data_IF_206945842228
#
_entry.id   IF_206945842228
#
_cell.length_a   1.000
_cell.length_b   1.000
_cell.length_c   1.000
_cell.angle_alpha   90.00
_cell.angle_beta   90.00
_cell.angle_gamma   90.00
#
_symmetry.space_group_name_H-M   'P 1'
#
loop_
_entity.id
_entity.type
_entity.pdbx_description
1 polymer ?
#
# COMPACT_ATOMS: atom_id res chain seq x y z
N UNK A 1 -21.31 -27.65 -60.01
CA UNK A 1 -21.52 -26.68 -60.85
C UNK A 1 -20.99 -25.51 -59.79
N UNK A 2 -19.97 -24.39 -60.46
CA UNK A 2 -19.74 -23.77 -59.69
C UNK A 2 -20.47 -22.32 -60.15
N UNK A 3 -20.74 -21.29 -58.83
CA UNK A 3 -21.46 -20.30 -58.92
C UNK A 3 -20.63 -19.47 -59.63
N UNK A 4 -20.85 -18.19 -60.50
CA UNK A 4 -20.17 -17.30 -61.05
C UNK A 4 -20.12 -15.91 -60.44
N UNK A 5 -19.01 -15.54 -60.15
CA UNK A 5 -18.79 -14.09 -59.49
C UNK A 5 -19.28 -13.28 -60.43
N UNK A 6 -19.78 -11.88 -60.15
CA UNK A 6 -20.18 -10.77 -61.01
C UNK A 6 -19.23 -10.01 -60.60
N UNK A 7 -18.62 -9.11 -61.40
CA UNK A 7 -17.56 -7.74 -60.61
C UNK A 7 -18.58 -6.85 -61.11
N UNK A 8 -18.55 -5.71 -60.93
CA UNK A 8 -19.11 -4.12 -60.99
C UNK A 8 -17.94 -2.77 -60.82
N UNK A 9 -17.96 -2.63 -62.00
CA UNK A 9 -16.41 -1.58 -62.04
C UNK A 9 -17.19 -0.34 -61.58
N UNK A 10 -16.33 0.08 -60.38
CA UNK A 10 -16.51 1.86 -59.83
C UNK A 10 -15.89 2.34 -61.04
N UNK A 11 -16.83 3.77 -61.13
CA UNK A 11 -16.50 4.62 -62.20
C UNK A 11 -15.74 5.87 -61.30
N UNK A 12 -14.78 6.53 -61.52
CA UNK A 12 -14.51 7.15 -60.43
C UNK A 12 -14.42 8.34 -61.52
N UNK A 13 -15.63 9.88 -60.81
CA UNK A 13 -15.61 11.11 -61.75
C UNK A 13 -14.70 11.69 -60.80
N UNK A 14 -13.27 12.47 -61.15
CA UNK A 14 -12.45 13.81 -60.76
C UNK A 14 -13.42 14.79 -61.09
N UNK A 15 -13.93 15.70 -60.58
CA UNK A 15 -14.18 16.85 -60.47
C UNK A 15 -12.87 18.22 -60.16
N UNK A 16 -12.58 18.66 -61.44
CA UNK A 16 -11.53 19.80 -60.98
C UNK A 16 -12.32 21.07 -60.56
N UNK A 17 -12.43 21.70 -59.09
CA UNK A 17 -12.59 22.75 -58.93
C UNK A 17 -11.61 23.68 -58.88
N UNK A 18 -11.28 24.74 -59.31
CA UNK A 18 -10.59 25.72 -59.60
C UNK A 18 -11.16 27.11 -58.44
N UNK A 19 -9.86 26.92 -57.40
CA UNK A 19 -10.25 28.20 -56.23
C UNK A 19 -9.62 29.18 -56.80
N UNK A 20 -10.06 30.63 -56.36
CA UNK A 20 -8.96 31.65 -56.69
C UNK A 20 -8.33 32.05 -55.65
N UNK A 21 -7.47 32.70 -55.46
CA UNK A 21 -6.01 32.82 -54.73
C UNK A 21 -6.27 34.38 -54.28
N UNK A 22 -6.83 34.16 -52.91
CA UNK A 22 -6.81 35.03 -52.00
C UNK A 22 -5.65 35.58 -51.13
N UNK A 23 -4.62 35.99 -50.90
CA UNK A 23 -3.57 36.79 -50.23
C UNK A 23 -4.63 36.61 -48.57
N UNK A 24 -3.98 36.11 -48.31
CA UNK A 24 -4.20 35.87 -46.14
C UNK A 24 -3.13 36.19 -46.29
N UNK A 25 -2.53 37.81 -45.48
CA UNK A 25 -1.52 37.67 -44.10
C UNK A 25 -1.40 36.57 -43.04
N UNK A 26 -0.27 36.30 -43.33
CA UNK A 26 0.58 35.30 -42.12
C UNK A 26 0.45 36.27 -40.67
N UNK A 27 -0.59 36.02 -39.85
CA UNK A 27 -0.41 36.16 -38.31
C UNK A 27 0.47 35.56 -38.10
N UNK A 28 1.63 36.46 -37.42
CA UNK A 28 2.87 36.05 -36.11
C UNK A 28 1.97 34.84 -35.48
N UNK A 29 2.71 33.58 -35.41
CA UNK A 29 2.06 32.63 -34.13
C UNK A 29 2.17 33.08 -32.84
N UNK A 30 1.28 33.60 -32.08
CA UNK A 30 1.64 33.90 -30.27
C UNK A 30 2.66 32.36 -30.20
N UNK A 31 3.76 32.35 -29.39
CA UNK A 31 4.22 31.27 -28.69
C UNK A 31 3.10 30.77 -28.13
N UNK A 32 2.55 29.67 -28.03
CA UNK A 32 2.07 28.42 -27.51
C UNK A 32 2.71 28.66 -25.89
N UNK A 33 1.69 29.46 -25.05
CA UNK A 33 1.86 29.11 -23.54
C UNK A 33 2.48 27.61 -23.24
N UNK A 34 3.14 27.05 -23.16
CA UNK A 34 3.30 25.65 -23.36
C UNK A 34 2.64 25.52 -21.51
N UNK A 35 1.74 25.29 -21.30
CA UNK A 35 1.09 25.27 -19.96
C UNK A 35 1.79 24.11 -18.91
N UNK A 36 2.80 25.25 -18.31
CA UNK A 36 3.83 24.19 -16.99
C UNK A 36 3.10 22.87 -16.56
N UNK A 37 3.50 22.06 -16.92
CA UNK A 37 3.20 20.45 -16.22
C UNK A 37 3.46 21.11 -14.98
N UNK A 38 1.84 20.82 -14.16
CA UNK A 38 1.61 20.82 -12.64
C UNK A 38 2.48 19.88 -11.98
N UNK A 39 3.59 20.54 -11.28
CA UNK A 39 4.18 19.39 -10.41
C UNK A 39 3.21 19.24 -9.12
N UNK A 40 4.00 17.67 -8.82
CA UNK A 40 3.52 17.43 -7.14
C UNK A 40 3.71 17.81 -6.32
N UNK A 41 3.07 18.32 -5.26
CA UNK A 41 3.66 19.52 -4.33
C UNK A 41 3.80 18.09 -3.12
N UNK A 42 4.97 17.95 -2.35
CA UNK A 42 5.54 17.60 -1.26
C UNK A 42 4.13 17.54 -0.02
N UNK A 43 3.67 16.51 0.54
CA UNK A 43 3.21 16.71 1.85
C UNK A 43 4.43 16.88 2.90
N UNK A 44 3.81 17.99 3.48
CA UNK A 44 4.85 18.79 4.56
C UNK A 44 5.03 17.76 5.60
N UNK A 45 6.50 17.65 6.15
CA UNK A 45 7.21 16.86 7.23
C UNK A 45 6.22 17.14 8.39
N UNK A 46 6.63 15.80 9.22
CA UNK A 46 5.62 15.83 10.41
C UNK A 46 5.85 16.61 11.12
N UNK A 47 5.08 17.59 12.41
CA UNK A 47 5.67 18.72 13.15
C UNK A 47 6.31 18.04 14.23
N UNK A 48 5.77 16.89 14.51
CA UNK A 48 6.78 15.70 15.72
C UNK A 48 7.53 14.70 15.03
N UNK A 49 8.74 14.67 14.04
CA UNK A 49 9.31 13.55 13.54
C UNK A 49 9.61 12.44 14.90
N UNK A 50 9.52 11.17 14.08
CA UNK A 50 10.45 10.08 14.85
C UNK A 50 12.08 10.74 16.14
N UNK A 51 11.94 10.40 16.54
CA UNK A 51 13.38 10.53 16.89
C UNK A 51 14.26 9.53 16.48
N UNK A 52 16.10 9.98 16.24
CA UNK A 52 16.53 9.00 16.01
C UNK A 52 16.16 7.48 16.95
N UNK A 53 16.76 6.38 15.88
CA UNK A 53 16.53 5.06 16.32
C UNK A 53 17.11 4.97 17.83
N UNK A 54 18.17 5.37 17.76
CA UNK A 54 18.69 5.20 19.24
C UNK A 54 18.19 5.70 20.73
N UNK A 55 17.88 6.99 19.85
CA UNK A 55 16.82 7.49 21.27
C UNK A 55 15.83 7.25 21.24
N UNK A 56 15.04 6.27 20.66
CA UNK A 56 13.83 5.54 21.14
C UNK A 56 13.65 4.00 21.63
N UNK A 57 15.06 3.44 21.53
CA UNK A 57 15.46 2.26 22.18
C UNK A 57 14.70 1.50 23.51
N UNK A 58 14.54 2.16 24.34
CA UNK A 58 13.69 2.19 25.56
C UNK A 58 12.36 2.20 25.52
N UNK A 59 11.63 3.21 24.52
CA UNK A 59 10.16 2.93 24.43
C UNK A 59 9.95 1.44 23.77
N UNK A 60 8.89 0.67 24.44
CA UNK A 60 8.29 -0.75 24.41
C UNK A 60 6.71 -0.34 24.60
N UNK A 61 5.68 0.70 24.77
CA UNK A 61 4.39 0.89 24.39
C UNK A 61 4.27 2.25 24.14
N UNK A 62 3.85 1.68 22.90
CA UNK A 62 2.85 2.87 21.84
C UNK A 62 2.31 2.28 20.85
N UNK A 63 1.35 3.10 20.21
CA UNK A 63 0.63 2.56 19.00
C UNK A 63 0.59 2.89 17.46
N UNK A 64 0.26 2.36 16.61
CA UNK A 64 0.39 2.97 15.34
C UNK A 64 -0.70 2.61 14.86
N UNK A 65 -0.94 3.57 13.69
CA UNK A 65 -2.41 3.40 12.48
C UNK A 65 -1.73 2.58 11.33
N UNK A 66 -2.70 2.16 10.99
CA UNK A 66 -2.49 1.60 9.32
C UNK A 66 -3.74 1.14 8.85
N UNK A 67 -3.68 1.23 7.37
CA UNK A 67 -4.46 1.50 6.43
C UNK A 67 -4.07 1.42 4.68
N UNK A 68 -5.04 1.31 3.80
CA UNK A 68 -4.64 1.47 2.12
C UNK A 68 -5.59 1.81 1.76
N UNK A 69 -5.62 1.73 0.12
CA UNK A 69 -6.60 2.35 -0.62
C UNK A 69 -7.26 3.35 -0.49
N UNK A 70 -6.73 4.55 -0.46
CA UNK A 70 -7.63 6.11 -0.32
C UNK A 70 -8.12 6.58 -1.39
N UNK A 71 -7.78 6.05 -2.64
CA UNK A 71 -8.09 6.30 -4.03
C UNK A 71 -9.66 6.55 -4.13
N UNK A 72 -9.68 8.25 -4.27
CA UNK A 72 -11.25 8.10 -4.48
C UNK A 72 -12.10 7.98 -5.81
N UNK A 73 -12.91 8.45 -6.09
CA UNK A 73 -13.45 8.49 -7.30
C UNK A 73 -14.10 9.96 -8.09
N UNK A 74 -13.86 10.87 -7.60
CA UNK A 74 -12.95 11.83 -8.33
C UNK A 74 -11.79 12.81 -7.93
N UNK A 75 -11.01 12.01 -7.95
CA UNK A 75 -9.43 12.52 -7.69
C UNK A 75 -9.27 13.51 -8.99
N UNK A 76 -8.39 14.45 -7.96
CA UNK A 76 -8.00 15.16 -8.81
C UNK A 76 -9.06 16.60 -9.16
N UNK A 77 -10.38 16.16 -9.05
CA UNK A 77 -11.58 17.66 -8.65
C UNK A 77 -11.86 18.03 -7.32
N UNK A 78 -11.91 17.35 -6.31
CA UNK A 78 -12.00 17.30 -5.05
C UNK A 78 -10.76 16.98 -4.00
N UNK A 79 -11.06 17.33 -2.92
CA UNK A 79 -10.11 15.76 -1.94
C UNK A 79 -11.41 14.73 -1.65
N UNK A 80 -10.43 13.48 -1.42
CA UNK A 80 -11.73 12.21 -1.54
C UNK A 80 -12.09 11.83 -0.53
N UNK A 81 -13.50 12.39 -0.52
CA UNK A 81 -14.46 12.23 0.24
C UNK A 81 -14.44 11.11 1.50
N UNK A 82 -14.28 9.77 1.25
CA UNK A 82 -14.48 8.37 1.66
C UNK A 82 -12.92 8.68 2.49
N UNK A 83 -12.05 9.54 1.99
CA UNK A 83 -10.91 8.92 2.67
C UNK A 83 -10.74 10.41 4.20
N UNK A 84 -11.43 11.21 3.56
CA UNK A 84 -11.53 13.05 4.29
C UNK A 84 -11.71 12.01 5.47
N UNK A 85 -13.26 10.54 5.73
CA UNK A 85 -13.86 10.48 6.86
C UNK A 85 -12.67 9.69 7.92
N UNK A 86 -12.28 8.95 6.82
CA UNK A 86 -11.09 7.95 7.56
C UNK A 86 -9.69 8.54 8.45
N UNK A 87 -9.84 9.88 8.12
CA UNK A 87 -8.61 11.23 8.49
C UNK A 87 -9.18 11.45 9.72
N UNK A 88 -10.65 12.15 9.69
CA UNK A 88 -10.86 12.43 10.52
C UNK A 88 -11.36 12.37 11.83
N UNK A 89 -11.56 10.96 11.38
CA UNK A 89 -11.52 9.45 12.43
C UNK A 89 -10.53 9.01 13.10
N UNK A 90 -9.31 9.14 12.07
CA UNK A 90 -8.06 8.72 12.69
C UNK A 90 -7.67 10.42 13.81
N UNK A 91 -7.36 11.44 13.29
CA UNK A 91 -7.18 12.59 14.27
C UNK A 91 -8.22 12.19 14.99
N UNK A 92 -9.07 11.91 15.63
CA UNK A 92 -9.97 11.52 16.87
C UNK A 92 -9.56 10.65 17.66
N UNK A 93 -8.75 9.83 16.78
CA UNK A 93 -8.35 8.85 17.37
C UNK A 93 -7.08 9.15 18.32
N UNK A 94 -5.99 9.44 17.56
CA UNK A 94 -4.83 10.39 17.62
C UNK A 94 -4.96 10.85 19.18
N UNK A 95 -5.89 12.21 19.36
CA UNK A 95 -6.23 12.85 20.45
C UNK A 95 -6.59 11.86 21.48
N UNK A 96 -7.19 11.15 21.17
CA UNK A 96 -7.94 10.04 22.55
C UNK A 96 -7.07 8.72 23.19
N UNK A 97 -5.57 9.01 22.51
CA UNK A 97 -4.74 7.94 22.91
C UNK A 97 -3.56 8.83 23.79
N UNK A 98 -3.36 10.56 22.97
CA UNK A 98 -2.12 11.22 23.34
C UNK A 98 -1.78 10.97 24.61
N UNK A 99 -2.50 11.17 25.60
CA UNK A 99 -2.32 11.36 27.16
C UNK A 99 -2.25 9.93 27.95
N UNK A 100 -2.69 9.08 26.80
CA UNK A 100 -2.43 7.45 26.98
C UNK A 100 -1.20 6.56 27.51
N UNK A 101 -1.34 5.52 27.70
CA UNK A 101 -0.13 5.10 28.01
C UNK A 101 0.80 4.68 26.68
N UNK A 102 -0.34 4.31 25.42
CA UNK A 102 0.32 3.99 24.29
C UNK A 102 -0.27 4.90 22.94
N UNK A 103 0.39 6.41 22.98
CA UNK A 103 -0.14 7.15 22.21
C UNK A 103 0.50 6.89 21.08
N UNK A 104 -0.22 7.12 19.58
CA UNK A 104 0.03 7.22 18.43
C UNK A 104 1.23 8.06 18.15
N UNK A 105 2.41 6.80 17.29
CA UNK A 105 3.37 7.63 17.38
C UNK A 105 3.65 7.65 15.67
N UNK A 106 2.84 6.92 14.47
CA UNK A 106 3.27 7.26 13.09
C UNK A 106 1.67 6.21 12.92
N UNK A 107 1.75 6.72 10.99
CA UNK A 107 0.75 6.23 10.14
C UNK A 107 1.45 5.70 9.50
N UNK A 108 0.89 4.34 9.07
CA UNK A 108 1.49 3.59 7.60
C UNK A 108 0.31 3.18 6.62
N UNK A 109 0.72 4.06 5.40
CA UNK A 109 -0.10 3.30 4.48
C UNK A 109 0.13 2.63 3.13
N UNK A 110 -0.70 1.57 2.80
CA UNK A 110 0.00 0.16 2.38
C UNK A 110 -0.47 0.60 0.80
N UNK A 111 -0.21 1.72 0.03
CA UNK A 111 -0.66 2.27 -1.19
C UNK A 111 -1.74 2.87 -2.17
N UNK A 112 -2.10 3.00 -3.01
CA UNK A 112 -3.24 3.00 -3.89
C UNK A 112 -3.80 4.37 -3.40
N UNK A 113 -3.25 5.79 -3.24
CA UNK A 113 -2.90 6.93 -2.61
C UNK A 113 -4.36 7.40 -3.47
N UNK A 114 -3.56 7.66 -5.03
CA UNK A 114 -4.55 8.06 -6.09
C UNK A 114 -4.90 6.78 -7.02
N UNK A 115 -5.80 7.49 -7.69
CA UNK A 115 -6.48 6.43 -9.00
C UNK A 115 -5.16 6.77 -10.04
N UNK A 116 -4.06 7.61 -10.55
CA UNK A 116 -3.31 7.99 -11.63
C UNK A 116 -2.23 8.24 -10.67
N UNK A 117 -1.32 7.92 -10.60
CA UNK A 117 -0.42 8.75 -9.76
C UNK A 117 0.81 9.36 -10.63
N UNK A 118 0.35 9.20 -12.51
CA UNK A 118 1.22 10.07 -13.33
C UNK A 118 0.07 11.95 -13.41
N UNK A 119 -0.54 11.64 -12.49
CA UNK A 119 -1.19 12.75 -12.84
C UNK A 119 -1.34 13.80 -11.16
N UNK A 120 -0.31 14.63 -11.23
CA UNK A 120 0.05 15.68 -10.40
C UNK A 120 -1.14 16.36 -9.63
N UNK A 121 -1.99 16.49 -10.47
CA UNK A 121 -3.33 17.17 -9.88
C UNK A 121 -4.01 16.46 -9.06
N UNK A 122 -4.31 14.76 -9.13
CA UNK A 122 -4.72 13.91 -8.65
C UNK A 122 -3.98 13.86 -7.02
N UNK A 123 -2.69 14.15 -7.19
CA UNK A 123 -1.96 14.18 -5.48
C UNK A 123 -2.69 15.62 -4.83
N UNK A 124 -2.21 16.47 -5.91
CA UNK A 124 -2.04 18.02 -5.14
C UNK A 124 -3.87 18.09 -4.47
N UNK A 125 -4.94 18.23 -5.69
CA UNK A 125 -6.19 18.34 -5.04
C UNK A 125 -6.49 17.27 -4.09
N UNK A 126 -6.62 15.87 -4.62
CA UNK A 126 -7.21 15.26 -3.61
C UNK A 126 -6.59 14.29 -2.87
N UNK A 127 -5.13 14.17 -2.54
CA UNK A 127 -4.83 13.40 -1.58
C UNK A 127 -3.57 14.82 -0.58
N UNK A 128 -2.88 15.26 -0.75
CA UNK A 128 -1.98 15.54 0.15
C UNK A 128 -2.65 16.60 1.07
N UNK A 129 -3.45 17.30 0.74
CA UNK A 129 -4.10 18.38 2.06
C UNK A 129 -4.50 17.25 2.83
N UNK A 130 -5.08 16.40 2.66
CA UNK A 130 -5.70 15.06 3.70
C UNK A 130 -4.28 14.77 4.55
N UNK A 131 -3.42 14.56 3.99
CA UNK A 131 -2.21 13.86 4.53
C UNK A 131 -1.73 15.13 5.48
N UNK A 132 -1.77 16.29 4.87
CA UNK A 132 -1.17 17.04 5.69
C UNK A 132 -1.99 17.47 7.41
N UNK A 133 -2.97 17.18 7.33
CA UNK A 133 -4.22 17.22 8.78
C UNK A 133 -3.27 16.28 9.47
N UNK A 134 -2.83 14.94 9.18
CA UNK A 134 -1.94 14.25 10.24
C UNK A 134 -1.20 14.74 10.17
N UNK A 135 -0.25 15.33 9.78
CA UNK A 135 1.72 15.21 10.11
C UNK A 135 1.26 16.97 10.31
N UNK A 136 0.19 17.91 10.58
CA UNK A 136 0.64 19.34 11.12
C UNK A 136 -0.40 19.11 11.96
N UNK A 137 -1.86 18.43 11.81
CA UNK A 137 -2.93 18.78 13.18
C UNK A 137 -2.63 17.95 13.93
N UNK A 138 -2.52 17.09 13.79
CA UNK A 138 -1.99 15.54 14.99
C UNK A 138 -0.30 15.64 15.04
N UNK A 139 0.02 16.13 13.99
CA UNK A 139 1.67 15.63 14.52
C UNK A 139 2.49 14.95 13.67
N UNK A 140 2.01 13.49 13.61
CA UNK A 140 2.25 12.65 13.84
C UNK A 140 3.26 12.22 12.27
N UNK A 141 3.84 11.37 12.34
CA UNK A 141 4.54 11.05 10.90
C UNK A 141 3.82 9.93 10.27
N UNK A 142 3.78 10.35 8.85
CA UNK A 142 3.13 9.44 8.06
C UNK A 142 4.39 8.86 6.94
N UNK A 143 4.19 7.31 6.57
CA UNK A 143 4.62 6.79 5.87
C UNK A 143 3.95 5.77 4.84
N UNK A 144 4.47 5.55 3.19
CA UNK A 144 3.40 5.24 2.75
C UNK A 144 4.61 4.39 1.74
N UNK A 145 4.03 3.27 1.10
CA UNK A 145 4.47 2.31 0.13
C UNK A 145 3.91 2.63 -1.18
N UNK A 146 4.25 2.37 -2.26
CA UNK A 146 3.32 2.77 -3.39
C UNK A 146 2.77 1.93 -3.87
N UNK A 147 1.63 1.81 -4.46
CA UNK A 147 0.07 0.48 -5.10
C UNK A 147 0.56 0.77 -6.04
N UNK A 148 -0.34 -0.13 -7.14
CA UNK A 148 0.31 -0.43 -8.41
C UNK A 148 -1.10 1.14 -9.36
N UNK A 149 -1.71 1.60 -8.51
CA UNK A 149 -2.42 2.91 -9.18
C UNK A 149 -1.32 4.22 -8.95
N UNK A 150 -0.54 4.03 -8.05
CA UNK A 150 0.37 5.25 -7.82
C UNK A 150 1.54 5.40 -8.77
N UNK A 151 1.88 3.95 -8.87
CA UNK A 151 3.50 4.19 -10.06
C UNK A 151 2.84 3.01 -11.03
N UNK A 152 1.78 3.26 -11.32
CA UNK A 152 0.77 2.69 -12.71
C UNK A 152 1.55 0.66 -12.92
N UNK A 153 1.45 -0.24 -12.15
CA UNK A 153 1.74 -1.36 -11.34
C UNK A 153 2.11 -2.21 -12.72
N UNK A 154 3.08 -1.73 -13.65
CA UNK A 154 3.61 -2.76 -14.72
C UNK A 154 4.28 -3.83 -14.64
N UNK A 155 5.14 -3.74 -12.72
CA UNK A 155 6.00 -4.65 -12.61
C UNK A 155 7.16 -4.65 -13.50
N UNK A 156 7.35 -3.84 -14.76
CA UNK A 156 8.70 -3.74 -15.37
C UNK A 156 9.00 -2.06 -15.37
N UNK A 157 10.11 -2.19 -14.36
CA UNK A 157 10.73 -1.08 -13.94
C UNK A 157 11.30 -0.35 -14.40
N UNK A 158 11.15 -0.52 -16.00
CA UNK A 158 11.60 0.20 -17.40
C UNK A 158 10.55 0.64 -17.69
N UNK A 159 9.48 0.51 -17.60
CA UNK A 159 8.78 1.52 -18.12
C UNK A 159 8.24 2.50 -17.87
N UNK A 160 8.50 3.44 -19.52
CA UNK A 160 7.71 5.23 -18.69
C UNK A 160 6.87 5.75 -17.87
N UNK A 161 6.00 4.11 -18.12
CA UNK A 161 4.42 4.97 -17.31
C UNK A 161 4.85 4.93 -15.92
N UNK A 162 5.54 3.88 -15.47
CA UNK A 162 6.21 3.57 -14.09
C UNK A 162 7.31 5.09 -13.42
N UNK A 163 8.22 4.85 -14.73
CA UNK A 163 8.74 6.13 -14.28
C UNK A 163 8.47 7.39 -13.91
N UNK A 164 7.16 8.15 -15.00
CA UNK A 164 6.50 9.20 -14.23
C UNK A 164 6.01 8.76 -13.28
N UNK A 165 5.16 8.17 -12.71
CA UNK A 165 4.18 7.69 -11.43
C UNK A 165 5.14 7.84 -10.29
N UNK A 166 6.27 6.84 -10.40
CA UNK A 166 7.45 6.75 -9.56
C UNK A 166 8.10 8.20 -9.18
N UNK A 167 7.99 8.95 -10.32
CA UNK A 167 8.69 10.86 -10.27
C UNK A 167 7.71 10.98 -9.21
N UNK A 168 6.26 11.48 -9.45
CA UNK A 168 5.39 11.90 -8.63
C UNK A 168 5.22 11.51 -7.16
N UNK A 169 5.27 9.98 -7.53
CA UNK A 169 5.29 9.61 -5.99
C UNK A 169 6.54 10.09 -5.17
N UNK A 170 7.55 10.05 -5.57
CA UNK A 170 8.89 10.33 -4.71
C UNK A 170 8.79 11.92 -4.46
N UNK A 171 8.24 12.35 -5.01
CA UNK A 171 7.85 14.15 -5.08
C UNK A 171 7.37 14.27 -3.98
N UNK A 172 6.21 13.55 -3.98
CA UNK A 172 4.79 13.56 -2.88
C UNK A 172 5.18 13.15 -1.80
N UNK A 173 6.57 12.21 -1.11
CA UNK A 173 6.60 11.39 -0.07
C UNK A 173 8.03 12.03 -0.07
N UNK A 174 9.00 13.32 -0.47
CA UNK A 174 9.95 13.56 -0.10
C UNK A 174 10.19 13.92 1.18
N UNK A 175 9.71 14.44 2.00
CA UNK A 175 9.47 15.16 3.27
C UNK A 175 9.20 14.04 4.37
N UNK A 176 8.83 12.74 4.19
CA UNK A 176 8.22 11.68 4.66
C UNK A 176 9.26 10.40 4.63
N UNK A 177 10.18 10.07 4.08
CA UNK A 177 11.02 8.69 3.71
C UNK A 177 12.40 9.22 4.14
N UNK A 178 13.45 8.56 4.41
CA UNK A 178 14.66 8.75 4.43
C UNK A 178 14.91 9.56 3.93
N UNK A 179 16.37 10.24 3.05
CA UNK A 179 16.60 10.74 2.30
C UNK A 179 17.85 10.03 1.50
N UNK A 180 18.35 10.05 0.06
CA UNK A 180 19.14 9.66 -0.87
C UNK A 180 20.34 9.48 0.06
N UNK A 181 20.91 8.18 0.17
CA UNK A 181 22.06 7.97 0.43
C UNK A 181 22.27 7.18 2.07
N UNK A 182 20.78 7.48 3.02
CA UNK A 182 20.41 6.88 3.78
C UNK A 182 20.84 5.62 4.22
N UNK A 183 21.39 4.54 5.19
CA UNK A 183 21.71 3.27 5.21
C UNK A 183 19.90 2.48 5.20
N UNK A 184 18.75 3.08 5.30
CA UNK A 184 17.50 2.70 5.60
C UNK A 184 16.88 3.04 4.50
N UNK A 185 17.45 3.52 3.28
CA UNK A 185 16.92 3.43 1.89
C UNK A 185 17.46 3.15 1.02
N UNK A 186 16.87 2.00 0.10
CA UNK A 186 17.30 2.04 -1.20
C UNK A 186 17.12 3.21 -2.44
N UNK A 187 18.43 3.58 -2.46
CA UNK A 187 18.72 4.30 -3.23
C UNK A 187 17.33 4.65 -5.01
N UNK A 188 17.00 5.68 -5.50
CA UNK A 188 16.09 6.02 -6.47
C UNK A 188 14.92 5.16 -6.11
N UNK A 189 14.98 4.41 -5.03
CA UNK A 189 13.45 3.75 -5.07
C UNK A 189 12.81 3.99 -3.81
N UNK A 190 11.56 3.78 -3.92
CA UNK A 190 10.21 4.07 -2.95
C UNK A 190 10.36 2.90 -1.74
N UNK A 191 11.42 2.17 -1.66
CA UNK A 191 11.59 1.06 -0.25
C UNK A 191 12.42 1.46 0.33
N UNK A 192 11.97 1.44 2.02
CA UNK A 192 12.87 1.66 2.83
C UNK A 192 12.70 0.75 4.23
N UNK A 193 13.30 1.49 5.61
CA UNK A 193 13.12 1.08 7.04
C UNK A 193 13.18 2.21 7.87
N UNK A 194 12.80 1.59 9.10
CA UNK A 194 13.09 2.60 9.80
C UNK A 194 12.91 1.72 11.32
N UNK A 195 13.57 1.87 12.22
CA UNK A 195 13.51 1.42 13.85
C UNK A 195 12.81 2.59 14.68
N UNK A 196 11.57 2.16 15.59
CA UNK A 196 10.74 3.09 16.32
C UNK A 196 10.71 1.89 17.82
N UNK A 197 11.23 2.23 18.85
CA UNK A 197 11.71 1.79 19.83
C UNK A 197 11.80 -0.08 19.42
N UNK A 198 10.82 -1.00 20.29
CA UNK A 198 11.41 -2.23 19.81
C UNK A 198 10.63 -3.22 18.85
N UNK A 199 10.64 -2.03 18.06
CA UNK A 199 9.85 -2.61 16.24
C UNK A 199 10.52 -2.12 15.58
N UNK A 200 11.02 -2.82 14.71
CA UNK A 200 11.36 -2.52 13.10
C UNK A 200 10.43 -2.79 12.16
N UNK A 201 10.14 -1.27 11.06
CA UNK A 201 9.41 -1.48 9.94
C UNK A 201 9.90 -1.26 8.54
N UNK A 202 9.76 -2.33 7.74
CA UNK A 202 10.20 -2.68 6.27
C UNK A 202 9.20 -1.97 5.38
N UNK A 203 9.32 -0.86 4.83
CA UNK A 203 8.82 -0.47 3.52
C UNK A 203 9.05 -0.97 2.33
N UNK A 204 8.08 -1.81 1.70
CA UNK A 204 8.78 -2.28 0.31
C UNK A 204 7.60 -1.88 -0.99
N UNK A 205 8.10 -1.85 -2.20
CA UNK A 205 7.41 -1.90 -3.43
C UNK A 205 6.98 -3.41 -4.13
N UNK A 206 6.07 -3.50 -3.43
CA UNK A 206 5.42 -5.11 -4.40
C UNK A 206 5.11 -4.89 -5.89
N UNK A 207 4.98 -4.02 -5.96
CA UNK A 207 4.54 -3.85 -8.05
C UNK A 207 6.31 -4.58 -8.44
N UNK A 208 7.11 -4.49 -8.01
CA UNK A 208 8.56 -5.19 -8.34
C UNK A 208 8.82 -6.16 -7.44
N UNK A 209 8.05 -6.64 -6.70
CA UNK A 209 8.39 -7.73 -5.91
C UNK A 209 8.98 -9.41 -6.15
N UNK A 210 9.35 -9.69 -7.59
CA UNK A 210 10.69 -10.18 -7.94
C UNK A 210 11.93 -9.27 -8.23
N UNK A 211 12.53 -7.77 -8.02
CA UNK A 211 13.43 -6.95 -8.34
C UNK A 211 14.15 -7.08 -7.43
N UNK A 212 15.73 -8.16 -8.22
CA UNK A 212 16.95 -8.56 -7.23
C UNK A 212 17.36 -7.46 -5.94
N UNK A 213 17.46 -6.23 -6.52
CA UNK A 213 18.45 -4.95 -5.59
C UNK A 213 17.59 -4.74 -4.42
N UNK A 214 15.89 -4.64 -4.89
CA UNK A 214 15.10 -4.61 -3.49
C UNK A 214 15.14 -5.59 -2.79
N UNK A 215 15.48 -7.12 -3.03
CA UNK A 215 15.38 -8.43 -1.80
C UNK A 215 16.68 -8.27 -1.74
N UNK A 216 18.15 -8.22 -2.56
CA UNK A 216 19.29 -7.84 -1.91
C UNK A 216 19.29 -7.40 -0.21
N UNK A 217 18.70 -6.05 -1.05
CA UNK A 217 18.43 -4.78 0.21
C UNK A 217 17.67 -5.39 1.61
N UNK A 218 16.35 -5.57 0.82
CA UNK A 218 15.41 -5.99 2.40
C UNK A 218 16.54 -7.31 3.04
N UNK A 219 17.11 -8.20 2.40
CA UNK A 219 17.90 -8.83 3.38
C UNK A 219 18.98 -8.56 4.16
N UNK A 220 19.70 -7.71 3.71
CA UNK A 220 20.80 -7.05 4.21
C UNK A 220 20.11 -6.04 5.61
N UNK A 221 18.32 -5.35 5.19
CA UNK A 221 18.25 -4.81 6.57
C UNK A 221 18.07 -5.69 7.49
N UNK A 222 17.59 -7.02 7.20
CA UNK A 222 16.88 -7.73 8.43
C UNK A 222 17.87 -8.92 8.86
N UNK A 223 19.26 -9.04 8.18
CA UNK A 223 20.02 -9.73 8.57
C UNK A 223 20.91 -8.99 9.75
N UNK A 224 21.10 -7.51 9.79
CA UNK A 224 21.82 -6.86 10.67
C UNK A 224 20.62 -6.29 11.43
N UNK A 225 19.72 -7.00 11.83
CA UNK A 225 18.55 -6.37 12.74
C UNK A 225 18.93 -6.91 13.99
N UNK A 226 19.13 -6.37 14.99
CA UNK A 226 19.15 -6.04 16.62
C UNK A 226 17.95 -6.97 16.95
N UNK A 227 18.09 -8.00 17.20
CA UNK A 227 17.12 -8.91 17.62
C UNK A 227 16.37 -8.88 19.03
N UNK A 228 17.60 -8.72 20.03
CA UNK A 228 16.97 -8.50 21.22
C UNK A 228 16.12 -7.25 21.51
N UNK A 229 16.66 -5.94 20.89
CA UNK A 229 15.80 -4.64 20.47
C UNK A 229 14.47 -4.79 20.15
N UNK A 230 14.63 -5.36 18.61
CA UNK A 230 13.78 -5.17 17.63
C UNK A 230 12.92 -6.81 17.68
N UNK A 231 12.07 -6.70 18.73
CA UNK A 231 11.05 -8.20 19.09
C UNK A 231 10.19 -7.90 18.16
N UNK A 232 9.29 -7.19 17.19
CA UNK A 232 8.79 -6.73 16.34
C UNK A 232 8.96 -6.47 15.10
N UNK A 233 9.13 -7.12 14.04
CA UNK A 233 9.23 -7.19 12.68
C UNK A 233 8.31 -6.84 11.77
N UNK A 234 7.71 -5.53 11.49
CA UNK A 234 6.61 -5.42 10.64
C UNK A 234 7.26 -5.33 9.27
N UNK A 235 6.77 -5.56 8.27
CA UNK A 235 6.51 -5.20 6.78
C UNK A 235 5.15 -4.70 6.27
N UNK A 236 5.04 -3.32 5.40
CA UNK A 236 4.17 -3.21 4.92
C UNK A 236 4.29 -2.64 3.07
N UNK A 237 3.30 -3.22 2.42
CA UNK A 237 3.63 -3.24 1.19
C UNK A 237 1.80 -3.12 0.42
N UNK A 238 1.85 -2.90 -0.75
CA UNK A 238 0.32 -3.09 -1.07
C UNK A 238 -0.32 -4.50 -1.55
N UNK A 239 0.69 -5.47 -2.73
CA UNK A 239 -0.01 -6.37 -2.76
C UNK A 239 0.02 -7.52 -1.40
N UNK A 240 -1.44 -8.40 -1.41
CA UNK A 240 -1.55 -9.16 -0.06
C UNK A 240 -0.85 -10.25 -1.08
N UNK A 241 0.06 -11.23 0.27
CA UNK A 241 0.52 -12.66 -0.69
C UNK A 241 -0.76 -13.27 -0.20
N UNK A 242 -1.92 -13.13 0.42
CA UNK A 242 -3.02 -14.18 0.33
C UNK A 242 -4.48 -13.08 0.31
N UNK A 243 -5.63 -13.04 -0.29
CA UNK A 243 -6.74 -12.37 -0.41
C UNK A 243 -8.06 -13.86 -1.01
N UNK A 244 -8.72 -13.51 -0.61
CA UNK A 244 -10.13 -13.77 -0.85
C UNK A 244 -11.30 -13.14 -1.57
N UNK A 245 -10.65 -11.39 -2.09
CA UNK A 245 -11.23 -10.49 -3.12
C UNK A 245 -10.87 -11.03 -4.77
N UNK A 246 -11.20 -10.07 -5.48
CA UNK A 246 -11.48 -9.98 -6.64
C UNK A 246 -9.72 -10.41 -7.31
N UNK A 247 -8.84 -9.81 -6.52
CA UNK A 247 -7.21 -9.98 -7.36
C UNK A 247 -6.53 -10.92 -6.47
N UNK A 248 -7.28 -12.00 -5.34
CA UNK A 248 -6.40 -12.94 -5.15
C UNK A 248 -7.02 -14.08 -5.68
N UNK A 249 -8.39 -14.36 -5.91
CA UNK A 249 -9.47 -15.69 -6.44
C UNK A 249 -10.04 -15.33 -7.34
N UNK A 250 -10.32 -15.92 -8.55
CA UNK A 250 -9.57 -17.27 -8.50
C UNK A 250 -8.61 -17.31 -9.45
N UNK A 251 -8.04 -15.99 -9.72
CA UNK A 251 -6.72 -15.72 -10.54
C UNK A 251 -5.71 -14.59 -9.27
N UNK A 252 -4.52 -15.69 -9.37
CA UNK A 252 -3.23 -15.04 -8.97
C UNK A 252 -2.91 -13.99 -10.00
N UNK A 253 -2.87 -12.70 -9.18
CA UNK A 253 -1.96 -11.74 -9.80
C UNK A 253 -0.57 -12.00 -10.28
N UNK A 254 -0.09 -11.12 -10.83
CA UNK A 254 1.74 -11.36 -10.58
C UNK A 254 2.74 -10.85 -9.54
N UNK A 255 1.98 -9.56 -9.24
CA UNK A 255 2.69 -9.36 -8.02
C UNK A 255 2.54 -10.29 -6.83
N UNK A 256 1.19 -10.52 -6.23
CA UNK A 256 0.93 -11.48 -5.37
C UNK A 256 1.81 -12.75 -5.80
N UNK A 257 2.13 -13.48 -6.51
CA UNK A 257 2.62 -14.14 -7.14
C UNK A 257 4.26 -14.32 -6.73
N UNK A 258 4.68 -12.99 -7.39
CA UNK A 258 5.78 -12.83 -6.59
C UNK A 258 6.64 -12.48 -5.05
N UNK A 259 5.33 -11.54 -4.24
CA UNK A 259 5.51 -11.86 -3.03
C UNK A 259 5.12 -13.23 -2.36
N UNK A 260 4.41 -13.81 -2.97
CA UNK A 260 4.59 -15.54 -2.45
C UNK A 260 5.79 -16.53 -2.39
N UNK A 261 6.59 -15.80 -3.87
CA UNK A 261 7.46 -16.66 -3.63
C UNK A 261 8.83 -16.72 -3.29
N UNK A 262 9.15 -14.88 -3.63
CA UNK A 262 9.94 -14.24 -3.21
C UNK A 262 10.22 -13.67 -1.42
N UNK A 263 9.27 -12.75 -1.28
CA UNK A 263 9.16 -12.63 -0.06
C UNK A 263 8.62 -13.48 1.49
N UNK A 264 8.10 -13.98 1.26
CA UNK A 264 7.36 -14.99 1.96
C UNK A 264 8.14 -15.68 3.15
N UNK A 265 9.39 -16.35 1.72
CA UNK A 265 10.25 -17.45 2.71
C UNK A 265 11.35 -16.57 3.14
N UNK A 266 11.38 -15.08 2.55
CA UNK A 266 12.20 -14.18 3.66
C UNK A 266 11.87 -13.77 4.90
N UNK A 267 10.66 -13.26 4.58
CA UNK A 267 10.18 -13.13 6.02
C UNK A 267 9.80 -14.36 6.94
N UNK A 268 9.55 -15.12 6.69
CA UNK A 268 10.01 -16.84 7.59
C UNK A 268 11.45 -16.84 8.01
N UNK A 269 12.64 -16.60 7.39
CA UNK A 269 14.00 -16.90 7.42
C UNK A 269 14.36 -15.63 8.23
N UNK A 270 13.77 -14.27 8.52
CA UNK A 270 14.38 -13.50 9.24
C UNK A 270 13.29 -13.57 10.32
N UNK A 271 12.03 -14.33 10.76
CA UNK A 271 10.98 -13.83 11.60
C UNK A 271 10.14 -12.42 11.47
N UNK A 272 9.93 -12.23 10.52
CA UNK A 272 9.01 -11.11 10.46
C UNK A 272 7.80 -11.55 10.67
N UNK A 273 7.05 -10.70 11.87
CA UNK A 273 6.39 -11.19 12.79
C UNK A 273 4.69 -10.46 11.95
N UNK A 274 4.43 -9.25 11.60
CA UNK A 274 3.20 -9.26 11.35
C UNK A 274 3.65 -8.70 9.37
N UNK A 275 2.56 -8.31 8.86
CA UNK A 275 2.72 -7.91 7.34
C UNK A 275 1.54 -6.87 7.33
N UNK A 276 1.16 -5.84 6.80
CA UNK A 276 0.06 -5.26 6.27
C UNK A 276 -0.07 -4.88 5.23
N UNK A 277 -1.23 -5.44 4.11
CA UNK A 277 -1.21 -4.57 3.05
C UNK A 277 -2.43 -4.04 2.12
N UNK A 278 -2.72 -3.67 0.99
CA UNK A 278 -3.67 -2.98 0.92
C UNK A 278 -4.32 -3.93 -0.55
N UNK A 279 -4.57 -3.35 -1.35
CA UNK A 279 -5.07 -3.50 -2.76
C UNK A 279 -6.21 -4.53 -3.21
N UNK A 280 -6.75 -4.66 -2.06
CA UNK A 280 -8.02 -5.61 -2.04
C UNK A 280 -8.62 -4.87 -0.80
N UNK A 281 -9.92 -4.15 -1.27
CA UNK A 281 -10.13 -2.98 -0.71
C UNK A 281 -11.60 -3.56 0.30
N UNK A 282 -10.62 -4.33 1.23
CA UNK A 282 -11.91 -5.02 1.91
C UNK A 282 -10.89 -5.29 3.57
N UNK A 283 -11.65 -6.02 4.65
CA UNK A 283 -10.43 -6.10 5.52
C UNK A 283 -10.90 -7.84 5.69
N UNK A 284 -9.30 -8.02 5.93
CA UNK A 284 -8.62 -9.58 5.98
C UNK A 284 -7.69 -9.68 7.03
N UNK A 285 -7.95 -11.05 7.82
CA UNK A 285 -6.90 -11.14 8.45
C UNK A 285 -6.17 -12.70 8.36
N UNK A 286 -4.94 -13.27 7.60
CA UNK A 286 -4.14 -14.57 7.60
C UNK A 286 -3.32 -14.56 8.69
N UNK A 287 -3.46 -15.44 8.54
CA UNK A 287 -2.30 -16.35 9.99
C UNK A 287 -1.65 -17.60 9.08
N UNK A 288 0.11 -17.52 9.04
CA UNK A 288 1.06 -17.96 8.68
C UNK A 288 1.60 -18.45 9.95
N UNK A 289 1.38 -20.15 10.03
CA UNK A 289 2.27 -20.72 10.93
C UNK A 289 3.17 -21.36 10.51
N UNK A 290 4.33 -21.62 10.85
CA UNK A 290 5.50 -22.26 10.20
C UNK A 290 7.00 -22.65 11.26
N UNK A 291 6.98 -23.59 10.69
CA UNK A 291 9.00 -24.19 11.72
C UNK A 291 9.51 -23.33 11.56
N UNK A 292 10.49 -22.59 12.04
CA UNK A 292 11.79 -22.04 11.97
C UNK A 292 13.06 -23.44 11.96
N UNK A 293 14.54 -22.98 11.22
CA UNK A 293 15.14 -23.44 11.29
C UNK A 293 15.73 -24.95 12.51
N UNK A 294 15.03 -24.20 13.16
CA UNK A 294 15.53 -24.90 14.70
C UNK A 294 14.05 -26.02 14.67
N UNK A 295 13.37 -25.91 14.44
CA UNK A 295 11.82 -26.84 14.50
C UNK A 295 11.05 -26.30 15.23
N UNK A 296 11.28 -25.22 15.54
CA UNK A 296 10.44 -24.10 16.81
C UNK A 296 8.77 -23.83 15.46
N UNK A 297 7.93 -23.86 16.31
CA UNK A 297 6.57 -22.94 15.31
C UNK A 297 6.54 -21.83 15.74
N UNK A 298 6.66 -21.37 14.99
CA UNK A 298 6.55 -19.43 14.78
C UNK A 298 5.13 -19.14 13.94
N UNK A 299 4.35 -17.89 14.53
CA UNK A 299 3.59 -17.18 13.53
C UNK A 299 3.54 -15.87 12.87
N UNK A 300 3.10 -15.47 11.99
CA UNK A 300 3.26 -14.66 11.14
C UNK A 300 1.61 -14.26 10.47
N UNK A 301 1.41 -12.92 11.05
CA UNK A 301 -0.12 -12.31 10.52
C UNK A 301 0.23 -11.29 9.37
N UNK A 302 -1.00 -11.47 8.69
CA UNK A 302 -1.16 -10.74 7.35
C UNK A 302 -2.21 -10.59 7.25
N UNK A 303 -2.27 -8.56 7.83
CA UNK A 303 -3.32 -8.03 7.49
C UNK A 303 -4.11 -7.41 6.33
N UNK A 304 -4.79 -7.85 5.61
CA UNK A 304 -5.36 -6.79 5.02
C UNK A 304 -6.42 -5.95 5.09
N UNK A 305 -5.80 -4.38 4.88
CA UNK A 305 -6.77 -3.58 5.41
C UNK A 305 -6.74 -1.92 4.39
N UNK A 306 -7.57 -2.43 3.38
CA UNK A 306 -7.95 -1.85 1.60
C UNK A 306 -9.19 -1.04 1.78
N UNK A 307 -9.11 -0.36 3.13
CA UNK A 307 -10.51 0.37 3.38
C UNK A 307 -10.37 1.43 3.49
N UNK A 308 -9.56 2.52 3.21
CA UNK A 308 -9.18 3.68 3.21
C UNK A 308 -10.00 4.69 2.34
N UNK A 309 -10.85 4.05 1.33
CA UNK A 309 -11.80 5.17 1.36
C UNK A 309 -12.06 4.72 -0.62
N UNK A 310 -11.38 3.62 -1.21
CA UNK A 310 -11.30 3.11 -2.54
C UNK A 310 -12.84 2.29 -2.38
N UNK A 311 -13.75 2.41 -3.53
CA UNK A 311 -14.76 1.62 -3.86
C UNK A 311 -15.13 0.07 -3.29
N UNK A 312 -15.38 -0.36 -1.98
CA UNK A 312 -15.23 -1.86 -1.42
C UNK A 312 -15.52 -2.78 -2.19
N UNK A 313 -15.01 -3.57 -1.64
CA UNK A 313 -14.93 -4.99 -2.25
C UNK A 313 -15.63 -6.05 -1.26
N UNK A 314 -15.40 -7.52 -1.91
CA UNK A 314 -16.48 -8.28 -0.95
C UNK A 314 -15.60 -9.74 -1.31
N UNK A 315 -15.98 -10.60 -0.27
CA UNK A 315 -15.63 -12.06 -0.25
C UNK A 315 -15.83 -12.54 -1.76
N UNK A 316 -14.69 -13.50 -2.63
CA UNK A 316 -14.94 -13.75 -3.63
C UNK A 316 -14.71 -15.12 -3.74
N UNK A 317 -13.89 -16.22 -2.67
CA UNK A 317 -13.62 -17.64 -2.68
C UNK A 317 -12.24 -17.20 -1.78
N UNK A 318 -11.65 -18.62 -1.30
CA UNK A 318 -10.86 -18.88 -0.84
C UNK A 318 -9.70 -19.11 -2.12
N UNK A 319 -8.48 -18.42 -2.03
CA UNK A 319 -7.65 -18.37 -2.80
C UNK A 319 -6.71 -19.91 -2.86
N UNK A 320 -6.76 -20.75 -4.41
CA UNK A 320 -6.08 -22.02 -4.36
C UNK A 320 -4.27 -21.52 -3.79
N UNK A 321 -3.94 -22.06 -2.45
CA UNK A 321 -2.91 -21.98 -1.93
C UNK A 321 -2.54 -23.56 -1.94
N UNK A 322 -2.43 -24.25 -2.64
CA UNK A 322 -1.64 -25.33 -3.05
C UNK A 322 -0.39 -25.82 -3.77
N UNK A 323 -0.48 -24.80 -5.07
CA UNK A 323 0.85 -24.69 -5.00
C UNK A 323 1.87 -24.14 -4.26
N UNK A 324 1.78 -22.91 -3.89
CA UNK A 324 2.58 -22.28 -2.72
C UNK A 324 2.63 -23.12 -1.66
N UNK A 325 1.91 -23.78 -1.16
CA UNK A 325 2.47 -24.73 0.11
C UNK A 325 3.12 -25.74 -0.49
N UNK A 326 2.99 -26.64 -2.02
CA UNK A 326 3.76 -27.55 -2.01
C UNK A 326 5.07 -27.36 -2.22
N UNK A 327 5.34 -25.97 -3.00
CA UNK A 327 6.88 -25.24 -3.25
C UNK A 327 7.49 -24.82 -1.61
N UNK A 328 6.77 -24.58 -0.99
CA UNK A 328 7.33 -24.02 0.27
C UNK A 328 7.69 -25.24 1.75
N UNK A 329 7.63 -26.52 1.03
CA UNK A 329 7.62 -27.68 1.99
C UNK A 329 6.70 -27.37 2.87
N UNK A 330 5.51 -27.94 2.22
CA UNK A 330 3.79 -28.33 2.82
C UNK A 330 3.50 -28.69 4.34
N UNK A 331 4.93 -29.51 4.76
CA UNK A 331 4.67 -30.13 6.05
C UNK A 331 5.19 -28.72 7.13
N UNK A 332 5.84 -28.18 6.95
CA UNK A 332 6.46 -26.88 7.76
C UNK A 332 5.81 -25.58 7.93
N UNK A 333 4.65 -25.21 6.85
CA UNK A 333 3.90 -24.19 6.55
C UNK A 333 2.24 -24.45 6.49
N UNK A 334 1.31 -23.76 7.80
CA UNK A 334 0.09 -23.84 7.59
C UNK A 334 -0.46 -22.55 7.64
N UNK A 335 -1.56 -22.23 6.48
CA UNK A 335 -2.05 -21.01 6.45
C UNK A 335 -3.63 -20.82 6.76
N UNK A 336 -3.71 -20.12 7.18
CA UNK A 336 -5.37 -20.11 8.12
C UNK A 336 -5.81 -18.58 7.41
N UNK A 337 -7.04 -18.47 6.82
CA UNK A 337 -7.67 -17.28 6.92
C UNK A 337 -9.06 -17.00 8.20
N UNK A 338 -8.13 -16.17 9.23
CA UNK A 338 -8.65 -16.18 10.27
C UNK A 338 -10.40 -15.46 10.41
N UNK A 339 -10.09 -14.18 9.54
CA UNK A 339 -11.25 -13.72 9.49
C UNK A 339 -11.15 -13.25 8.16
N UNK A 340 -12.85 -13.49 7.90
CA UNK A 340 -13.19 -13.61 6.17
C UNK A 340 -14.01 -12.37 6.12
N UNK A 341 -14.06 -11.59 4.90
CA UNK A 341 -14.43 -10.09 4.62
C UNK A 341 -15.96 -10.70 4.18
N UNK A 342 -17.03 -9.49 4.44
CA UNK A 342 -18.20 -9.67 4.52
C UNK A 342 -18.78 -10.94 3.07
N UNK A 343 -19.78 -11.06 2.57
CA UNK A 343 -20.14 -11.58 1.43
C UNK A 343 -20.49 -10.06 0.56
N UNK A 344 -21.08 -9.27 0.79
CA UNK A 344 -21.47 -8.33 0.07
C UNK A 344 -20.47 -6.82 0.85
N UNK A 345 -20.86 -6.30 -0.32
CA UNK A 345 -20.38 -4.72 -0.34
C UNK A 345 -20.41 -4.20 1.17
N UNK A 346 -21.74 -4.33 1.20
CA UNK A 346 -22.36 -3.15 2.61
C UNK A 346 -22.04 -4.00 3.75
N UNK A 347 -21.38 -5.11 4.18
CA UNK A 347 -20.82 -5.78 4.79
C UNK A 347 -19.41 -5.44 5.27
N UNK A 348 -18.63 -4.61 4.48
CA UNK A 348 -17.36 -4.13 4.74
C UNK A 348 -17.14 -2.50 4.75
N UNK A 349 -17.03 -2.06 5.58
CA UNK A 349 -17.08 -0.77 5.87
C UNK A 349 -15.18 -0.06 5.50
N UNK A 350 -15.71 1.67 5.32
CA UNK A 350 -14.36 1.69 5.11
C UNK A 350 -13.63 1.83 6.63
N UNK A 351 -12.35 1.55 6.81
CA UNK A 351 -11.71 1.30 8.23
C UNK A 351 -10.11 1.59 7.77
N UNK A 352 -9.91 1.64 8.83
CA UNK A 352 -8.21 1.79 9.55
C UNK A 352 -8.00 0.44 10.83
N UNK A 353 -6.98 0.58 11.19
CA UNK A 353 -5.83 -0.17 12.05
C UNK A 353 -5.51 0.70 12.93
N UNK A 354 -5.71 0.09 14.43
CA UNK A 354 -5.09 0.37 15.48
C UNK A 354 -3.93 -0.61 16.13
N UNK A 355 -2.69 -0.44 16.20
CA UNK A 355 -2.18 -1.54 16.25
C UNK A 355 -1.71 -0.94 17.63
N UNK A 356 -1.40 -1.56 18.80
CA UNK A 356 -0.49 -1.39 19.57
C UNK A 356 0.40 -2.58 20.57
N UNK A 357 1.69 -1.64 20.99
CA UNK A 357 2.85 -2.46 21.22
C UNK A 357 2.69 -2.36 22.56
N UNK A 358 3.14 -3.33 23.29
CA UNK A 358 3.18 -3.58 24.82
C UNK A 358 4.65 -4.71 25.32
N UNK A 359 5.43 -3.76 25.19
CA UNK A 359 6.74 -5.19 25.39
C UNK A 359 6.73 -5.99 23.97
N UNK A 360 6.64 -7.42 24.62
CA UNK A 360 6.30 -8.76 23.73
C UNK A 360 5.27 -8.53 23.20
N UNK A 361 4.24 -8.27 23.70
CA UNK A 361 2.86 -7.97 23.07
C UNK A 361 2.64 -7.33 21.69
N UNK A 362 1.35 -7.53 21.02
CA UNK A 362 0.78 -6.82 19.85
C UNK A 362 -0.41 -7.12 19.77
N UNK A 363 -1.10 -6.34 19.60
CA UNK A 363 -2.76 -6.32 19.61
C UNK A 363 -3.51 -5.11 18.19
N UNK A 364 -4.49 -5.22 17.99
CA UNK A 364 -5.04 -4.44 17.02
C UNK A 364 -6.52 -4.50 17.25
N UNK A 365 -6.80 -2.84 17.39
CA UNK A 365 -8.26 -3.04 16.66
C UNK A 365 -8.79 -2.37 15.53
N UNK A 366 -9.97 -3.03 15.13
CA UNK A 366 -10.22 -2.68 13.84
C UNK A 366 -11.25 -1.36 14.06
N UNK A 367 -11.01 0.02 13.50
CA UNK A 367 -11.69 0.85 13.12
C UNK A 367 -12.59 1.22 12.07
N UNK A 368 -14.44 0.53 12.24
CA UNK A 368 -14.92 1.03 11.08
C UNK A 368 -15.35 2.85 11.23
N UNK A 369 -15.52 3.14 9.79
CA UNK A 369 -15.69 4.14 9.45
C UNK A 369 -17.28 4.79 8.98
N UNK A 370 -17.68 3.70 8.73
CA UNK A 370 -18.82 3.98 7.39
C UNK A 370 -20.08 4.12 8.53
N UNK A 371 -21.52 4.64 7.87
CA UNK A 371 -22.37 5.10 8.21
C UNK A 371 -23.29 4.11 8.90
N UNK A 372 -23.29 3.75 10.47
CA UNK A 372 -23.99 2.98 11.21
C UNK A 372 -23.91 1.83 11.21
N UNK A 373 -22.85 1.54 10.37
CA UNK A 373 -22.03 -0.18 10.34
C UNK A 373 -21.57 -0.53 11.58
N UNK A 374 -22.16 -0.97 12.28
CA UNK A 374 -20.86 -1.71 13.42
C UNK A 374 -20.14 -2.58 13.76
N UNK A 375 -19.21 -2.55 12.88
CA UNK A 375 -18.24 -3.66 12.30
C UNK A 375 -17.17 -3.81 13.24
N UNK A 376 -17.11 -5.22 13.71
CA UNK A 376 -16.89 -6.03 14.75
C UNK A 376 -16.17 -7.18 13.59
N UNK A 377 -15.19 -7.11 13.54
CA UNK A 377 -14.85 -8.37 12.76
C UNK A 377 -14.36 -9.84 13.76
N UNK A 378 -13.99 -9.52 15.03
CA UNK A 378 -13.70 -10.16 16.56
C UNK A 378 -14.05 -10.32 17.16
N UNK A 379 -14.86 -10.91 17.93
CA UNK A 379 -15.16 -11.26 19.18
C UNK A 379 -14.71 -10.67 20.27
N UNK A 380 -14.07 -10.16 20.33
CA UNK A 380 -13.29 -9.44 21.33
C UNK A 380 -12.54 -7.61 20.33
N UNK A 381 -12.80 -6.70 20.88
CA UNK A 381 -12.09 -5.77 20.68
C UNK A 381 -10.56 -5.38 20.61
N UNK A 382 -9.58 -6.16 21.55
CA UNK A 382 -8.53 -6.81 21.43
C UNK A 382 -7.92 -7.85 20.53
N UNK A 383 -7.40 -8.58 19.46
CA UNK A 383 -7.01 -8.92 18.93
C UNK A 383 -5.52 -9.36 18.81
N UNK A 384 -5.27 -10.59 19.34
CA UNK A 384 -3.27 -10.35 19.66
C UNK A 384 -2.70 -11.18 18.55
N UNK A 385 -2.19 -9.97 17.96
CA UNK A 385 -1.40 -10.94 16.12
C UNK A 385 0.17 -11.09 16.66
N UNK A 386 0.50 -11.60 17.89
CA UNK A 386 1.41 -12.60 18.14
C UNK A 386 1.62 -13.30 19.05
N UNK A 387 2.10 -14.45 19.27
CA UNK A 387 2.02 -15.52 20.33
C UNK A 387 2.78 -14.99 21.16
N UNK A 388 2.42 -14.34 22.39
CA UNK A 388 3.09 -13.82 23.55
C UNK A 388 4.52 -14.99 23.87
N UNK A 389 5.34 -14.42 23.52
CA UNK A 389 6.86 -15.58 24.51
C UNK A 389 6.66 -15.76 25.50
N UNK A 390 6.51 -16.86 25.46
CA UNK A 390 6.78 -17.85 26.87
C UNK A 390 5.27 -18.36 27.32
N UNK A 391 4.03 -18.50 26.51
CA UNK A 391 3.15 -19.47 26.75
C UNK A 391 3.29 -20.30 25.89
N UNK A 392 4.23 -21.67 26.36
CA UNK A 392 4.36 -23.28 26.63
C UNK A 392 2.68 -23.68 26.05
#
# INVERSE_FOLDING_TARGET
>A
MPLKRVETPVVVLAACLVMPSGSRAQGVPTPDTASATEEVVAIQAPRFPLPPEAESAGVTRFSFLVYGDTRGRRDGVNPQYEHSLIVESMLRRIDSLRAGPDPVRFVLQSGDAVVNGRDATQWNVSFVGLINRLTQEAGVPYFLTPGNHDVTGSGDVLSPARELGLFNYLAAVEGLIPPEGATRRLDGDPTYAFGFGNTFVLALDSNIAGDYAQLAWARTQLEGLDRERYVHVVAFFHHPAYSSGPHGSPRLERPTAAVRTHWMPLFRQHRVNLIFTGHEHLFEHWVERYQDETGQWRRMDQIVTGGGGAPIYWYRGEPDLRPYLLEGAADSVRVTHLVRPGPNRGDNPYHYVVVHVDGPEVWMEVVGVDWGINFQPYRSARTMLSDPVGRR
#
